data_IF_254339896543
#
_entry.id   IF_254339896543
#
_cell.length_a   1.000
_cell.length_b   1.000
_cell.length_c   1.000
_cell.angle_alpha   90.00
_cell.angle_beta   90.00
_cell.angle_gamma   90.00
#
_symmetry.space_group_name_H-M   'P 1'
#
loop_
_entity.id
_entity.type
_entity.pdbx_description
1 polymer ?
#
# COMPACT_ATOMS: atom_id res chain seq x y z
N UNK A 1 -25.42 -2.56 34.23
CA UNK A 1 -26.82 -2.64 33.39
C UNK A 1 -27.28 -1.35 33.17
N UNK A 2 -27.48 -0.24 33.54
CA UNK A 2 -27.09 1.33 32.96
C UNK A 2 -26.47 1.44 31.76
N UNK A 3 -25.02 1.32 31.95
CA UNK A 3 -24.41 1.61 30.29
C UNK A 3 -24.77 1.15 29.08
N UNK A 4 -25.49 -0.14 28.60
CA UNK A 4 -25.68 -0.36 27.56
C UNK A 4 -27.02 0.44 26.80
N UNK A 5 -27.76 1.11 26.97
CA UNK A 5 -28.82 2.12 26.51
C UNK A 5 -27.74 3.24 25.79
N UNK A 6 -26.85 4.06 26.80
CA UNK A 6 -25.93 4.83 25.77
C UNK A 6 -24.76 4.62 25.74
N UNK A 7 -24.51 3.07 25.35
CA UNK A 7 -23.23 2.05 24.37
C UNK A 7 -24.47 2.53 22.90
N UNK A 8 -25.51 1.88 22.51
CA UNK A 8 -25.99 2.27 21.63
C UNK A 8 -26.04 3.45 20.80
N UNK A 9 -26.19 4.39 21.65
CA UNK A 9 -26.19 5.70 20.93
C UNK A 9 -25.43 6.14 20.49
N UNK A 10 -23.95 5.76 21.50
CA UNK A 10 -22.84 5.98 21.01
C UNK A 10 -21.60 5.50 19.68
N UNK A 11 -22.49 4.17 19.35
CA UNK A 11 -22.30 3.24 18.32
C UNK A 11 -23.27 4.09 17.09
N UNK A 12 -24.43 4.47 17.30
CA UNK A 12 -25.09 4.98 16.24
C UNK A 12 -24.36 6.14 16.23
N UNK A 13 -24.00 6.94 16.91
CA UNK A 13 -22.92 8.18 15.79
C UNK A 13 -22.06 7.84 15.44
N UNK A 14 -21.13 6.84 15.88
CA UNK A 14 -19.92 6.73 15.41
C UNK A 14 -20.30 5.54 14.25
N UNK A 15 -21.37 5.50 13.70
CA UNK A 15 -21.78 4.48 12.57
C UNK A 15 -21.80 6.05 12.09
N UNK A 16 -22.76 7.06 12.13
CA UNK A 16 -23.24 8.07 11.40
C UNK A 16 -22.17 9.17 10.96
N UNK A 17 -20.93 8.95 12.14
CA UNK A 17 -19.85 10.05 11.27
C UNK A 17 -19.19 8.94 10.43
N UNK A 18 -18.65 7.42 10.60
CA UNK A 18 -18.05 7.04 9.56
C UNK A 18 -18.36 7.31 8.03
N UNK A 19 -20.46 6.74 8.23
CA UNK A 19 -20.58 6.55 6.91
C UNK A 19 -20.71 8.33 6.48
N UNK A 20 -20.87 9.18 7.26
CA UNK A 20 -20.21 10.69 6.68
C UNK A 20 -19.08 11.13 6.28
N UNK A 21 -18.06 10.44 6.78
CA UNK A 21 -16.63 10.67 6.64
C UNK A 21 -16.44 9.75 4.69
N UNK A 22 -16.67 8.45 5.28
CA UNK A 22 -16.37 7.84 4.05
C UNK A 22 -17.15 8.55 2.47
N UNK A 23 -18.04 9.24 2.48
CA UNK A 23 -18.54 9.73 1.34
C UNK A 23 -17.36 10.96 0.78
N UNK A 24 -16.55 11.60 1.65
CA UNK A 24 -15.51 12.58 1.44
C UNK A 24 -14.26 11.93 1.57
N UNK A 25 -14.19 11.03 1.19
CA UNK A 25 -12.83 10.05 1.28
C UNK A 25 -12.42 10.53 -0.18
N UNK A 26 -11.25 10.81 -0.34
CA UNK A 26 -10.85 10.79 -1.84
C UNK A 26 -9.33 10.51 -1.70
N UNK A 27 -8.89 9.55 -3.00
CA UNK A 27 -7.96 9.20 -3.28
C UNK A 27 -6.93 10.53 -3.42
N UNK A 28 -5.40 10.03 -3.26
CA UNK A 28 -4.37 10.63 -3.20
C UNK A 28 -3.78 10.07 -4.63
N UNK A 29 -3.61 10.36 -5.64
CA UNK A 29 -3.33 9.03 -6.88
C UNK A 29 -1.63 9.16 -6.86
N UNK A 30 -1.03 10.18 -6.40
CA UNK A 30 0.46 10.23 -6.52
C UNK A 30 1.05 10.57 -5.59
N UNK A 31 0.35 9.47 -4.34
CA UNK A 31 0.57 9.72 -2.92
C UNK A 31 2.58 8.81 -2.70
N UNK A 32 2.95 8.33 -3.32
CA UNK A 32 3.75 7.58 -4.19
C UNK A 32 5.06 8.37 -4.72
N UNK A 33 4.55 9.46 -5.14
CA UNK A 33 5.85 10.80 -5.46
C UNK A 33 6.21 11.22 -3.99
N UNK A 34 5.47 11.13 -3.22
CA UNK A 34 6.19 11.47 -1.56
C UNK A 34 7.42 11.02 -1.32
N UNK A 35 8.75 11.92 -0.80
CA UNK A 35 9.75 11.50 -0.34
C UNK A 35 9.60 10.56 1.03
N UNK A 36 8.86 10.88 1.56
CA UNK A 36 8.53 9.97 2.60
C UNK A 36 7.90 8.18 1.90
N UNK A 37 7.86 7.58 1.28
CA UNK A 37 7.48 6.62 0.42
C UNK A 37 9.06 6.28 -0.21
N UNK A 38 9.91 6.62 -0.48
CA UNK A 38 10.77 6.51 -1.39
C UNK A 38 11.41 4.83 -1.21
N UNK A 39 11.68 5.00 -0.04
CA UNK A 39 12.32 3.55 0.80
C UNK A 39 10.96 2.84 0.44
N UNK A 40 9.83 2.66 0.35
CA UNK A 40 8.89 1.45 -0.30
C UNK A 40 9.51 0.20 -0.92
N UNK A 41 10.24 1.22 -2.27
CA UNK A 41 10.84 0.00 -2.74
C UNK A 41 12.50 -0.39 -3.00
N UNK A 42 12.89 -0.44 -1.75
CA UNK A 42 13.66 -0.90 -1.06
C UNK A 42 13.83 -2.67 -1.29
N UNK A 43 13.02 -2.83 -1.27
CA UNK A 43 12.65 -4.10 -1.67
C UNK A 43 12.42 -4.57 -3.00
N UNK A 44 12.20 -3.76 -4.03
CA UNK A 44 11.90 -3.99 -5.42
C UNK A 44 13.52 -4.18 -6.18
N UNK A 45 14.25 -2.99 -5.72
CA UNK A 45 15.84 -3.10 -5.69
C UNK A 45 16.49 -3.93 -5.15
N UNK A 46 16.24 -4.76 -4.45
CA UNK A 46 17.17 -5.55 -3.49
C UNK A 46 16.81 -7.02 -4.81
N UNK A 47 15.45 -7.02 -5.06
CA UNK A 47 14.77 -8.21 -5.57
C UNK A 47 15.59 -8.33 -7.03
N UNK A 48 15.64 -6.59 -7.58
CA UNK A 48 16.19 -6.92 -8.91
C UNK A 48 17.56 -7.18 -8.49
N UNK A 49 17.91 -6.81 -7.91
CA UNK A 49 19.78 -7.29 -7.97
C UNK A 49 19.71 -8.77 -7.53
N UNK A 50 19.09 -9.61 -6.93
CA UNK A 50 19.09 -11.30 -6.82
C UNK A 50 18.56 -11.54 -8.04
N UNK A 51 17.50 -10.98 -9.08
CA UNK A 51 17.23 -11.56 -10.41
C UNK A 51 18.23 -11.27 -11.05
N UNK A 52 19.44 -10.34 -10.92
CA UNK A 52 20.45 -10.62 -12.17
C UNK A 52 21.42 -10.91 -11.59
N UNK A 53 21.71 -12.08 -10.43
CA UNK A 53 22.20 -12.91 -10.04
C UNK A 53 22.91 -12.54 -9.14
N UNK A 54 22.57 -11.34 -8.04
CA UNK A 54 23.33 -11.27 -6.79
C UNK A 54 23.11 -11.94 -5.63
N UNK A 55 23.80 -12.48 -5.11
CA UNK A 55 23.68 -13.39 -3.36
C UNK A 55 22.51 -12.42 -2.58
N UNK A 56 21.38 -12.36 -2.01
CA UNK A 56 20.49 -11.93 -1.18
C UNK A 56 21.16 -11.24 -0.29
N UNK A 57 22.06 -11.37 0.19
CA UNK A 57 22.67 -11.05 1.36
C UNK A 57 23.63 -9.56 1.33
N UNK A 58 24.37 -9.42 -0.34
CA UNK A 58 24.93 -8.86 -0.72
C UNK A 58 24.00 -7.93 -1.67
N UNK A 59 22.83 -8.22 -2.18
CA UNK A 59 21.81 -7.06 -2.65
C UNK A 59 21.50 -6.26 -1.52
N UNK A 60 20.94 -6.77 -0.81
CA UNK A 60 20.34 -6.17 0.69
C UNK A 60 21.36 -5.20 1.21
N UNK A 61 23.02 -5.56 1.47
CA UNK A 61 24.01 -5.14 1.74
C UNK A 61 24.05 -3.42 0.92
N UNK A 62 23.96 -3.80 -0.62
CA UNK A 62 24.19 -2.45 -1.72
C UNK A 62 23.15 -1.41 -1.16
N UNK A 63 21.73 -2.18 -1.53
CA UNK A 63 20.74 -0.94 -1.22
C UNK A 63 20.66 -0.68 0.42
N UNK A 64 21.07 -1.13 1.21
CA UNK A 64 21.07 -0.15 2.54
C UNK A 64 22.43 0.46 2.56
N UNK A 65 23.35 0.44 1.35
CA UNK A 65 24.34 1.44 1.95
C UNK A 65 24.05 2.79 1.27
N UNK A 66 23.64 2.12 -0.27
CA UNK A 66 22.80 3.12 -0.95
C UNK A 66 21.94 4.02 -0.28
N UNK A 67 21.15 3.78 0.60
CA UNK A 67 20.25 4.43 1.25
C UNK A 67 20.92 5.37 2.45
N UNK A 68 22.07 4.67 3.11
CA UNK A 68 22.52 5.52 3.85
C UNK A 68 23.71 6.68 3.75
N UNK A 69 24.09 6.71 2.40
CA UNK A 69 24.96 7.37 1.53
C UNK A 69 23.88 8.47 0.57
N UNK A 70 22.54 8.42 0.84
CA UNK A 70 22.01 8.83 -0.03
C UNK A 70 21.51 9.11 -1.58
N UNK A 71 22.27 7.74 -1.99
CA UNK A 71 22.17 7.87 -3.52
C UNK A 71 21.19 6.85 -3.95
N UNK A 72 19.91 6.61 -3.15
CA UNK A 72 19.15 5.47 -3.44
C UNK A 72 17.77 6.54 -4.03
N UNK A 73 18.52 6.13 -5.56
CA UNK A 73 17.24 6.33 -6.49
C UNK A 73 16.60 5.44 -7.38
N UNK A 74 15.48 4.45 -6.59
CA UNK A 74 14.99 3.35 -6.96
C UNK A 74 14.32 3.63 -8.31
N UNK A 75 13.85 2.37 -9.72
CA UNK A 75 13.03 2.57 -10.55
C UNK A 75 11.06 2.15 -9.48
N UNK A 76 10.67 3.12 -9.43
CA UNK A 76 9.28 3.13 -9.03
C UNK A 76 8.66 2.48 -9.76
N UNK A 77 8.56 1.85 -11.08
CA UNK A 77 7.88 0.98 -12.36
C UNK A 77 7.82 -0.20 -11.70
N UNK A 78 6.63 -1.13 -11.05
CA UNK A 78 6.23 -1.96 -11.07
C UNK A 78 5.81 -3.14 -11.62
N UNK A 79 6.36 -4.09 -12.07
CA UNK A 79 5.56 -5.03 -12.65
C UNK A 79 5.50 -6.23 -12.37
N UNK A 80 4.31 -6.70 -11.99
CA UNK A 80 3.75 -7.43 -11.03
C UNK A 80 3.29 -8.51 -11.41
N UNK A 81 2.76 -9.68 -11.90
CA UNK A 81 2.04 -10.63 -12.68
C UNK A 81 1.07 -11.22 -11.19
N UNK A 82 1.34 -11.48 -10.15
CA UNK A 82 0.64 -11.69 -9.05
C UNK A 82 -0.84 -10.88 -8.90
N UNK A 83 -2.21 -11.87 -8.81
CA UNK A 83 -2.99 -11.30 -8.52
C UNK A 83 -3.25 -10.61 -6.86
N UNK A 84 -3.79 -9.06 -7.13
CA UNK A 84 -3.83 -8.67 -5.72
C UNK A 84 -2.47 -7.58 -5.38
N UNK A 85 -1.60 -7.99 -6.11
CA UNK A 85 -0.07 -7.09 -6.32
C UNK A 85 -0.29 -5.77 -7.03
N UNK A 86 0.93 -4.82 -6.30
CA UNK A 86 0.90 -3.78 -6.91
C UNK A 86 1.25 -3.66 -8.46
N UNK A 87 0.57 -3.23 -9.15
CA UNK A 87 0.27 -3.30 -10.79
C UNK A 87 -0.72 -4.40 -10.87
N UNK A 88 -1.03 -5.38 -10.32
CA UNK A 88 -2.42 -6.13 -10.73
C UNK A 88 -3.48 -6.70 -9.47
N UNK A 89 -3.91 -5.66 -9.27
CA UNK A 89 -5.36 -5.06 -8.39
C UNK A 89 -6.26 -5.94 -8.15
N UNK A 90 -6.61 -6.79 -9.80
CA UNK A 90 -8.30 -7.45 -10.04
C UNK A 90 -8.94 -6.76 -10.22
N UNK A 91 -9.19 -5.07 -10.14
CA UNK A 91 -10.28 -4.16 -9.32
C UNK A 91 -11.24 -4.47 -10.81
N UNK A 92 -10.97 -5.31 -11.96
CA UNK A 92 -11.83 -5.48 -13.02
C UNK A 92 -13.15 -6.76 -12.16
N UNK A 93 -12.33 -7.59 -12.00
CA UNK A 93 -12.79 -8.73 -11.45
C UNK A 93 -13.50 -8.90 -10.35
N UNK A 94 -13.30 -7.67 -9.38
CA UNK A 94 -14.01 -7.54 -8.24
C UNK A 94 -15.28 -6.57 -8.73
N UNK A 95 -14.85 -5.44 -9.63
CA UNK A 95 -16.58 -5.00 -10.22
C UNK A 95 -17.30 -6.09 -10.65
N UNK A 96 -17.08 -6.94 -11.59
CA UNK A 96 -17.70 -7.88 -12.25
C UNK A 96 -18.24 -8.69 -10.68
N UNK A 97 -17.51 -9.19 -9.90
CA UNK A 97 -18.11 -10.09 -8.71
C UNK A 97 -19.05 -8.89 -8.10
N UNK A 98 -18.84 -7.69 -8.05
CA UNK A 98 -20.11 -6.48 -7.15
C UNK A 98 -21.25 -6.55 -8.28
N UNK A 99 -20.89 -6.73 -8.90
CA UNK A 99 -22.53 -6.08 -10.24
C UNK A 99 -22.75 -7.77 -10.73
N UNK A 100 -22.75 -8.58 -10.27
CA UNK A 100 -23.48 -9.95 -10.11
C UNK A 100 -24.09 -10.28 -9.26
N UNK A 101 -24.45 -9.68 -8.42
CA UNK A 101 -25.31 -9.67 -7.50
C UNK A 101 -26.49 -8.74 -7.51
#
# INVERSE_FOLDING_TARGET
KEGLIPSFSTLKSCIEMLTYSLKNIQVKEHIIEDEKYLYLFSVEEVNKLVQSGVPFRDAYKIVGKNINEGTFNPDKKVNHTHKGSVGNLCLDEIVAKKNKD
#
